data_IF_511389643531
#
_entry.id   IF_511389643531
#
_cell.length_a   1.000
_cell.length_b   1.000
_cell.length_c   1.000
_cell.angle_alpha   90.00
_cell.angle_beta   90.00
_cell.angle_gamma   90.00
#
_symmetry.space_group_name_H-M   'P 1'
#
loop_
_entity.id
_entity.type
_entity.pdbx_description
1 polymer ?
#
# COMPACT_ATOMS: atom_id res chain seq x y z
N UNK A 1 25.26 -4.63 29.59
CA UNK A 1 23.62 -4.53 29.98
C UNK A 1 23.05 -2.98 29.31
N UNK A 2 21.95 -2.94 28.42
CA UNK A 2 20.98 -2.44 27.56
C UNK A 2 20.82 -1.79 26.10
N UNK A 3 20.04 -3.41 25.77
CA UNK A 3 19.76 -3.17 24.10
C UNK A 3 18.86 -3.65 24.21
N UNK A 4 17.23 -3.25 24.66
CA UNK A 4 16.00 -4.06 24.56
C UNK A 4 15.38 -2.91 25.02
N UNK A 5 14.51 -1.67 24.50
CA UNK A 5 13.67 -0.65 24.44
C UNK A 5 12.64 -0.06 23.40
N UNK A 6 13.03 -0.68 22.16
CA UNK A 6 12.39 0.12 21.05
C UNK A 6 11.22 -1.37 20.76
N UNK A 7 11.40 -2.76 21.02
CA UNK A 7 10.21 -3.93 20.19
C UNK A 7 9.00 -3.91 21.08
N UNK A 8 8.92 -3.34 22.13
CA UNK A 8 8.07 -3.57 23.50
C UNK A 8 7.18 -2.72 23.65
N UNK A 9 7.31 -1.24 22.56
CA UNK A 9 6.54 -0.46 23.10
C UNK A 9 5.18 -0.44 21.97
N UNK A 10 5.39 -1.30 21.05
CA UNK A 10 4.31 -1.96 19.73
C UNK A 10 3.12 -2.72 20.37
N UNK A 11 2.81 -3.21 21.04
CA UNK A 11 2.40 -4.68 22.06
C UNK A 11 1.23 -4.29 22.73
N UNK A 12 0.79 -2.39 23.67
CA UNK A 12 0.07 -2.94 24.84
C UNK A 12 -1.45 -2.05 24.51
N UNK A 13 -1.77 -1.30 23.15
CA UNK A 13 -2.73 -0.91 23.00
C UNK A 13 -3.81 -1.99 21.86
N UNK A 14 -3.78 -3.02 22.70
CA UNK A 14 -5.41 -3.83 22.76
C UNK A 14 -6.04 -3.69 23.11
N UNK A 15 -6.74 -2.06 22.74
CA UNK A 15 -7.88 -1.52 23.35
C UNK A 15 -8.94 -2.28 22.44
N UNK A 16 -9.65 -3.64 23.26
CA UNK A 16 -10.79 -3.79 23.09
C UNK A 16 -11.93 -3.14 22.86
N UNK A 17 -12.14 -2.73 21.62
CA UNK A 17 -13.10 -1.48 20.79
C UNK A 17 -12.75 -0.87 19.75
N UNK A 18 -12.40 -1.82 18.58
CA UNK A 18 -12.86 -1.24 17.45
C UNK A 18 -13.69 -2.12 16.10
N UNK A 19 -14.60 -1.44 15.77
CA UNK A 19 -16.06 -1.88 14.95
C UNK A 19 -15.77 -3.33 14.41
N UNK A 20 -16.98 -3.84 14.86
CA UNK A 20 -17.12 -5.30 13.55
C UNK A 20 -16.63 -4.72 12.55
N UNK A 21 -16.09 -5.91 11.60
CA UNK A 21 -15.61 -5.75 10.58
C UNK A 21 -16.83 -5.47 9.54
N UNK A 22 -16.56 -4.13 9.31
CA UNK A 22 -18.05 -3.56 8.44
C UNK A 22 -17.88 -4.66 6.87
N UNK A 23 -18.83 -5.06 6.60
CA UNK A 23 -19.02 -6.02 5.58
C UNK A 23 -18.68 -5.12 4.58
N UNK A 24 -17.21 -5.66 3.17
CA UNK A 24 -17.15 -4.07 2.59
C UNK A 24 -18.30 -4.21 1.22
N UNK A 25 -19.13 -2.98 0.97
CA UNK A 25 -19.91 -3.18 0.17
C UNK A 25 -19.27 -3.63 -1.26
N UNK A 26 -19.70 -4.21 -2.26
CA UNK A 26 -19.45 -4.99 -3.37
C UNK A 26 -18.35 -3.44 -4.21
N UNK A 27 -19.51 -2.57 -4.02
CA UNK A 27 -18.77 -1.74 -5.25
C UNK A 27 -16.93 -1.37 -4.93
N UNK A 28 -17.12 -1.06 -3.61
CA UNK A 28 -15.38 -0.61 -3.03
C UNK A 28 -14.27 -1.73 -3.47
N UNK A 29 -14.72 -2.99 -3.73
CA UNK A 29 -13.85 -3.76 -4.29
C UNK A 29 -13.39 -3.26 -5.93
N UNK A 30 -14.16 -2.13 -6.36
CA UNK A 30 -13.85 -2.21 -8.04
C UNK A 30 -13.88 -0.42 -8.34
N UNK A 31 -13.93 0.10 -6.84
CA UNK A 31 -13.70 1.65 -6.58
C UNK A 31 -12.40 2.26 -6.78
N UNK A 32 -12.30 3.79 -8.19
CA UNK A 32 -11.11 3.76 -8.27
C UNK A 32 -10.61 5.00 -7.66
N UNK A 33 -9.90 5.77 -6.97
CA UNK A 33 -9.21 6.95 -7.03
C UNK A 33 -8.42 7.69 -7.59
N UNK A 34 -8.49 8.61 -8.60
CA UNK A 34 -7.58 9.48 -9.44
C UNK A 34 -7.42 11.13 -9.12
N UNK A 35 -5.73 11.08 -8.97
CA UNK A 35 -5.53 12.26 -8.38
C UNK A 35 -4.40 12.77 -9.90
N UNK A 36 -4.88 13.97 -9.97
CA UNK A 36 -4.06 14.68 -11.07
C UNK A 36 -2.91 15.43 -10.26
N UNK A 37 -2.03 15.53 -10.79
CA UNK A 37 -0.85 16.21 -10.54
C UNK A 37 -0.42 17.27 -11.10
N UNK A 38 -0.83 18.81 -11.20
CA UNK A 38 -0.71 19.55 -11.70
C UNK A 38 0.30 20.74 -11.00
N UNK A 39 1.30 20.70 -12.03
CA UNK A 39 2.70 21.32 -11.37
C UNK A 39 2.40 23.25 -11.88
N UNK A 40 1.63 23.88 -11.30
CA UNK A 40 1.42 24.95 -12.01
C UNK A 40 2.00 26.00 -11.09
N UNK A 41 2.66 25.52 -9.68
CA UNK A 41 3.31 26.37 -9.10
C UNK A 41 4.55 25.71 -8.71
N UNK A 42 5.33 26.86 -8.01
CA UNK A 42 6.48 26.19 -7.27
C UNK A 42 6.18 26.27 -5.74
N UNK A 43 5.93 25.19 -5.16
CA UNK A 43 4.87 24.69 -4.10
C UNK A 43 6.16 24.21 -3.48
N UNK A 44 6.35 24.62 -2.57
CA UNK A 44 7.70 24.26 -1.02
C UNK A 44 7.80 22.06 -1.05
N UNK A 45 6.75 21.66 -1.56
CA UNK A 45 6.88 20.29 -1.95
C UNK A 45 6.80 20.17 -3.13
N UNK A 46 8.14 20.50 -3.88
CA UNK A 46 8.15 19.89 -4.89
C UNK A 46 8.00 18.34 -5.67
N UNK A 47 7.21 17.93 -6.00
CA UNK A 47 6.96 16.73 -6.51
C UNK A 47 7.91 16.91 -8.18
N UNK A 48 9.43 16.46 -7.55
CA UNK A 48 10.17 16.16 -9.10
C UNK A 48 9.58 15.36 -9.78
N UNK A 49 8.25 15.15 -10.60
CA UNK A 49 8.17 14.32 -11.64
C UNK A 49 8.24 14.99 -13.12
N UNK A 50 7.29 13.78 -13.79
CA UNK A 50 7.34 14.43 -15.09
C UNK A 50 5.49 15.37 -15.27
N UNK A 51 5.83 15.85 -16.02
CA UNK A 51 4.38 17.00 -16.37
C UNK A 51 3.12 15.89 -16.49
N UNK A 52 2.17 16.32 -15.93
CA UNK A 52 0.49 15.69 -16.10
C UNK A 52 0.38 14.23 -15.52
N UNK A 53 1.13 14.01 -14.75
CA UNK A 53 1.03 12.46 -14.27
C UNK A 53 -0.38 12.31 -13.39
N UNK A 54 -0.88 10.89 -13.29
CA UNK A 54 -2.53 11.34 -13.22
C UNK A 54 -2.07 9.97 -12.05
N UNK A 55 -1.89 10.09 -10.69
CA UNK A 55 -2.05 8.47 -9.84
C UNK A 55 -3.16 8.16 -9.99
N UNK A 56 -3.57 6.31 -9.74
CA UNK A 56 -4.57 6.48 -9.64
C UNK A 56 -4.37 5.31 -8.50
N UNK A 57 -5.40 5.19 -7.49
CA UNK A 57 -5.11 3.80 -6.61
C UNK A 57 -6.85 2.97 -6.67
N UNK A 58 -6.42 2.38 -7.12
CA UNK A 58 -7.60 1.18 -6.96
C UNK A 58 -7.99 0.13 -5.68
N UNK A 59 -9.10 0.19 -5.07
CA UNK A 59 -9.77 -0.26 -4.45
C UNK A 59 -9.34 0.02 -2.82
N UNK A 60 -9.06 1.33 -2.89
CA UNK A 60 -8.37 2.06 -2.00
C UNK A 60 -8.69 1.67 -0.07
N UNK A 61 -10.01 1.45 0.19
CA UNK A 61 -10.33 1.05 1.44
C UNK A 61 -10.07 -0.21 1.69
N UNK A 62 -10.61 -1.34 0.49
CA UNK A 62 -10.44 -2.53 1.04
C UNK A 62 -8.51 -3.19 0.74
N UNK A 63 -7.73 -2.41 0.15
CA UNK A 63 -6.15 -2.73 0.54
C UNK A 63 -5.97 -2.00 2.04
N UNK A 64 -6.58 -1.06 2.24
CA UNK A 64 -6.72 -0.39 3.92
C UNK A 64 -6.83 -2.20 4.90
N UNK A 65 -8.01 -2.39 4.91
CA UNK A 65 -8.58 -3.13 5.82
C UNK A 65 -7.83 -4.17 5.34
N UNK A 66 -6.87 -5.29 4.35
CA UNK A 66 -6.24 -5.89 3.79
C UNK A 66 -4.67 -5.45 4.51
N UNK A 67 -4.49 -4.25 5.03
CA UNK A 67 -3.29 -3.82 5.60
C UNK A 67 -3.03 -4.38 7.05
N UNK A 68 -4.31 -3.92 7.57
CA UNK A 68 -5.10 -3.80 9.24
C UNK A 68 -4.62 -5.42 9.21
N UNK A 69 -5.32 -6.17 8.34
CA UNK A 69 -5.44 -7.72 8.63
C UNK A 69 -4.08 -7.93 8.79
N UNK A 70 -2.97 -7.56 8.03
CA UNK A 70 -1.82 -8.32 7.97
C UNK A 70 -1.25 -7.45 9.21
N UNK A 71 -2.02 -6.85 10.40
CA UNK A 71 -0.99 -6.03 11.25
C UNK A 71 -0.47 -4.99 10.81
N UNK A 72 -0.30 -3.91 9.56
CA UNK A 72 0.16 -3.22 9.02
C UNK A 72 -0.28 -2.09 8.98
N UNK A 73 -0.21 -1.02 9.79
CA UNK A 73 -0.32 0.09 10.57
C UNK A 73 -0.34 1.61 8.82
N UNK A 74 -1.29 2.07 9.11
CA UNK A 74 -1.39 3.33 8.05
C UNK A 74 0.28 4.29 7.79
N UNK A 75 0.69 4.46 9.17
CA UNK A 75 1.69 5.24 9.14
C UNK A 75 3.17 4.22 9.25
N UNK A 76 3.20 3.00 9.51
CA UNK A 76 4.24 2.01 9.21
C UNK A 76 4.02 1.77 7.48
N UNK A 77 3.21 1.74 6.75
CA UNK A 77 3.09 1.72 5.82
C UNK A 77 3.80 3.47 4.88
N UNK A 78 3.22 4.19 5.77
CA UNK A 78 3.81 5.60 4.78
C UNK A 78 4.94 5.64 4.86
N UNK A 79 5.60 5.49 5.96
CA UNK A 79 6.90 5.78 6.59
C UNK A 79 8.10 4.46 5.43
N UNK A 80 7.46 3.69 5.01
CA UNK A 80 8.28 2.44 4.61
C UNK A 80 7.66 2.96 2.66
N UNK A 81 7.08 3.71 2.19
CA UNK A 81 7.12 4.18 0.86
C UNK A 81 7.59 5.47 1.21
N UNK A 82 7.95 6.23 2.18
CA UNK A 82 8.41 7.83 2.05
C UNK A 82 10.08 7.33 1.75
N UNK A 83 10.48 8.66 0.86
CA UNK A 83 11.54 8.65 0.48
C UNK A 83 12.03 7.83 -0.70
N UNK A 84 13.73 7.76 -0.97
CA UNK A 84 14.05 6.80 -2.36
C UNK A 84 13.85 5.47 -1.45
N UNK A 85 13.80 4.61 -2.95
CA UNK A 85 13.83 3.01 -2.51
C UNK A 85 14.87 2.36 -2.28
N UNK A 86 15.52 1.98 -1.27
CA UNK A 86 16.64 1.11 -0.80
C UNK A 86 17.04 0.68 -1.44
N UNK A 87 17.16 0.00 -2.72
CA UNK A 87 17.54 -1.17 -4.00
C UNK A 87 16.87 -0.54 -5.20
N UNK A 88 17.47 0.00 -6.17
CA UNK A 88 16.78 -0.42 -7.69
C UNK A 88 17.42 -1.83 -8.38
N UNK A 89 17.32 -2.87 -7.65
CA UNK A 89 17.88 -3.96 -8.06
C UNK A 89 16.61 -4.45 -9.24
N UNK A 90 17.26 -3.72 -10.41
CA UNK A 90 16.73 -4.10 -11.83
C UNK A 90 16.35 -5.47 -11.93
N UNK A 91 15.73 -6.54 -11.29
CA UNK A 91 15.74 -7.93 -11.52
C UNK A 91 14.42 -7.89 -12.17
N UNK A 92 14.78 -7.40 -13.64
CA UNK A 92 13.83 -7.50 -15.29
C UNK A 92 13.66 -9.34 -14.64
N UNK A 93 12.47 -9.84 -13.99
CA UNK A 93 11.33 -10.69 -14.65
C UNK A 93 10.19 -10.44 -14.94
N UNK A 94 10.55 -10.95 -16.48
CA UNK A 94 9.62 -10.46 -18.10
C UNK A 94 9.60 -9.12 -17.94
N UNK A 95 9.86 -8.12 -17.94
CA UNK A 95 9.84 -7.15 -18.35
C UNK A 95 8.97 -5.87 -17.21
N UNK A 96 9.04 -6.82 -16.04
CA UNK A 96 8.81 -5.89 -14.97
C UNK A 96 9.72 -6.09 -13.50
N UNK A 97 9.50 -4.40 -13.47
CA UNK A 97 10.77 -3.71 -12.90
C UNK A 97 10.03 -3.94 -11.13
N UNK A 98 10.47 -4.51 -10.36
CA UNK A 98 11.03 -4.67 -8.94
C UNK A 98 11.76 -3.60 -8.00
N UNK A 99 10.99 -3.32 -7.33
CA UNK A 99 11.73 -1.99 -6.32
C UNK A 99 11.69 -2.33 -4.79
N UNK A 100 12.52 -2.56 -4.11
CA UNK A 100 12.08 -2.47 -2.67
C UNK A 100 12.20 -1.37 -1.91
N UNK A 101 10.89 -1.41 -0.63
CA UNK A 101 10.56 -0.07 -0.16
C UNK A 101 12.18 0.37 0.79
N UNK A 102 11.94 1.15 1.76
CA UNK A 102 12.93 1.91 2.47
C UNK A 102 12.52 0.68 3.84
N UNK A 103 13.78 0.23 4.29
CA UNK A 103 13.61 -1.09 5.37
C UNK A 103 13.47 -2.31 4.84
N UNK A 104 13.32 -2.16 3.70
CA UNK A 104 13.04 -4.21 2.74
C UNK A 104 11.67 -4.39 3.76
N UNK A 105 10.41 -4.00 3.86
CA UNK A 105 9.63 -4.31 3.98
C UNK A 105 8.59 -4.72 3.63
N UNK A 106 8.32 -4.01 2.19
CA UNK A 106 7.84 -4.06 1.05
C UNK A 106 8.34 -4.22 -0.26
N UNK A 107 7.95 -4.69 -1.19
CA UNK A 107 8.26 -4.66 -2.48
C UNK A 107 7.10 -4.42 -3.45
N UNK A 108 7.39 -3.33 -4.82
CA UNK A 108 6.59 -2.39 -5.41
C UNK A 108 7.06 -2.68 -6.56
N UNK A 109 6.35 -4.11 -7.33
CA UNK A 109 6.16 -4.29 -9.04
C UNK A 109 5.59 -3.75 -9.89
N UNK A 110 5.92 -3.23 -10.65
CA UNK A 110 5.18 -3.20 -11.84
C UNK A 110 4.86 -4.37 -12.72
N UNK A 111 3.78 -4.12 -12.80
CA UNK A 111 2.53 -4.94 -13.68
C UNK A 111 1.40 -4.38 -14.37
N UNK A 112 1.60 -5.70 -15.93
CA UNK A 112 0.65 -5.32 -17.07
C UNK A 112 -0.62 -5.15 -16.55
N UNK A 113 -1.22 -4.61 -17.48
CA UNK A 113 -2.79 -4.16 -17.63
C UNK A 113 -3.67 -5.34 -17.35
N UNK A 114 -3.29 -6.82 -17.98
CA UNK A 114 -4.32 -8.07 -17.80
C UNK A 114 -3.87 -8.17 -16.39
N UNK A 115 -2.72 -8.22 -15.68
CA UNK A 115 -2.72 -9.06 -14.18
C UNK A 115 -3.26 -7.80 -13.92
N UNK A 116 -2.69 -6.81 -13.31
CA UNK A 116 -4.36 -5.52 -13.13
C UNK A 116 -5.78 -6.10 -12.80
N UNK A 117 -6.15 -6.42 -13.55
CA UNK A 117 -7.53 -6.72 -14.41
C UNK A 117 -7.92 -8.28 -13.62
N UNK A 118 -7.07 -8.83 -13.57
CA UNK A 118 -6.68 -9.95 -12.27
C UNK A 118 -7.11 -9.88 -11.45
N UNK A 119 -5.90 -9.47 -10.79
CA UNK A 119 -5.62 -8.78 -9.68
C UNK A 119 -7.61 -8.05 -8.58
N UNK A 120 -7.56 -7.24 -9.43
CA UNK A 120 -9.21 -6.69 -9.24
C UNK A 120 -10.01 -7.64 -9.27
N UNK A 121 -10.47 -8.57 -10.65
CA UNK A 121 -11.30 -9.63 -10.39
C UNK A 121 -11.35 -10.37 -8.79
N UNK A 122 -9.69 -10.94 -8.49
CA UNK A 122 -9.74 -11.80 -7.61
C UNK A 122 -9.49 -11.29 -6.47
N UNK A 123 -9.71 -10.10 -6.00
CA UNK A 123 -9.73 -8.73 -4.55
C UNK A 123 -10.84 -9.63 -3.94
N UNK A 124 -12.06 -9.51 -4.25
CA UNK A 124 -13.24 -10.31 -3.45
C UNK A 124 -13.23 -11.24 -2.68
N UNK A 125 -12.64 -12.49 -3.69
CA UNK A 125 -12.44 -13.51 -3.31
C UNK A 125 -11.26 -13.80 -2.55
N UNK A 126 -9.85 -13.06 -2.48
CA UNK A 126 -9.22 -13.20 -1.93
C UNK A 126 -9.35 -12.73 -0.59
N UNK A 127 -10.20 -11.06 -0.03
CA UNK A 127 -10.59 -10.68 0.92
C UNK A 127 -11.42 -11.62 1.53
N UNK A 128 -12.15 -12.43 1.25
CA UNK A 128 -13.01 -13.45 1.81
C UNK A 128 -12.55 -14.48 2.35
N UNK A 129 -11.63 -14.97 2.28
CA UNK A 129 -10.80 -15.90 2.31
C UNK A 129 -9.93 -15.48 3.33
N UNK A 130 -8.83 -14.24 3.26
CA UNK A 130 -8.56 -13.81 4.45
C UNK A 130 -8.98 -13.20 6.38
N UNK A 131 -10.68 -13.07 5.38
CA UNK A 131 -11.14 -13.26 6.52
C UNK A 131 -12.24 -14.37 7.04
N UNK A 132 -11.97 -15.59 6.64
CA UNK A 132 -12.45 -16.70 7.19
C UNK A 132 -11.32 -17.71 8.21
N UNK A 133 -10.00 -17.10 7.90
CA UNK A 133 -9.24 -17.21 8.95
C UNK A 133 -8.80 -16.83 10.23
#
# INVERSE_FOLDING_TARGET
>A
EGFTTALERGLTDVKKGADLPEVPHPSEFRAVRKHAIKNNTPTTHTLFGPKGVTLIEYAPDIFKRIRKAYGISDLAYIDAMKGPPSTFSDVRRDNNVVIFSRGLHFIVQSISKNTRKRLINTLQPYYKHLMED
#
